data_IF_737898904573
#
_entry.id   IF_737898904573
#
_cell.length_a   1.000
_cell.length_b   1.000
_cell.length_c   1.000
_cell.angle_alpha   90.00
_cell.angle_beta   90.00
_cell.angle_gamma   90.00
#
_symmetry.space_group_name_H-M   'P 1'
#
loop_
_entity.id
_entity.type
_entity.pdbx_description
1 polymer ?
#
# COMPACT_ATOMS: atom_id res chain seq x y z
N UNK A 1 -1.67 -17.18 -6.96
CA UNK A 1 -1.23 -15.78 -6.64
C UNK A 1 0.30 -15.78 -6.24
N UNK A 2 0.44 -14.70 -7.09
CA UNK A 2 2.16 -14.25 -7.26
C UNK A 2 2.37 -13.81 -5.52
N UNK A 3 3.41 -14.24 -4.97
CA UNK A 3 3.87 -14.33 -3.61
C UNK A 3 5.08 -12.99 -3.78
N UNK A 4 5.11 -12.18 -3.14
CA UNK A 4 6.47 -11.21 -2.92
C UNK A 4 7.39 -11.46 -2.11
N UNK A 5 8.47 -11.50 -2.41
CA UNK A 5 9.63 -11.94 -1.41
C UNK A 5 10.58 -10.49 -1.66
N UNK A 6 10.66 -9.98 -0.46
CA UNK A 6 12.04 -8.87 -0.26
C UNK A 6 12.33 -7.98 0.88
N UNK A 7 13.16 -9.17 1.44
CA UNK A 7 13.67 -9.45 2.71
C UNK A 7 14.70 -7.45 3.18
N UNK A 8 15.29 -7.18 1.90
CA UNK A 8 15.68 -5.99 2.45
C UNK A 8 14.63 -4.67 2.27
N UNK A 9 13.40 -5.14 2.57
CA UNK A 9 12.67 -3.56 2.10
C UNK A 9 12.62 -2.98 3.31
N UNK A 10 13.28 -2.29 3.31
CA UNK A 10 13.14 -0.96 4.68
C UNK A 10 11.02 -0.72 4.77
N UNK A 11 10.65 -0.94 6.16
CA UNK A 11 9.28 -0.82 5.72
C UNK A 11 9.14 0.68 5.99
N UNK A 12 9.63 1.80 5.88
CA UNK A 12 9.88 3.33 6.00
C UNK A 12 9.77 3.70 4.91
N UNK A 13 10.32 3.13 3.79
CA UNK A 13 10.23 3.96 2.54
C UNK A 13 9.41 3.94 1.77
N UNK A 14 8.15 2.24 1.49
CA UNK A 14 7.25 2.08 0.77
C UNK A 14 5.57 3.06 1.82
N UNK A 15 6.57 3.14 2.88
CA UNK A 15 5.32 4.16 3.98
C UNK A 15 5.10 5.43 3.56
N UNK A 16 6.72 6.07 3.58
CA UNK A 16 6.77 7.56 2.99
C UNK A 16 6.38 7.77 1.69
N UNK A 17 6.21 6.73 0.93
CA UNK A 17 5.73 6.93 -0.76
C UNK A 17 4.73 7.09 -1.15
N UNK A 18 3.89 5.82 -0.08
CA UNK A 18 2.05 6.22 -0.30
C UNK A 18 1.98 7.13 0.57
N UNK A 19 2.25 8.05 1.47
CA UNK A 19 2.19 9.02 2.08
C UNK A 19 2.04 10.50 1.16
N UNK A 20 3.47 10.71 0.46
CA UNK A 20 3.74 12.02 -0.16
C UNK A 20 3.50 11.57 -1.74
N UNK A 21 3.50 10.45 -2.58
CA UNK A 21 2.81 10.15 -3.87
C UNK A 21 1.63 9.28 -4.24
N UNK A 22 0.27 9.98 -3.75
CA UNK A 22 -0.78 10.06 -4.13
C UNK A 22 -1.10 8.30 -3.70
N UNK A 23 -0.84 8.03 -2.55
CA UNK A 23 -1.28 6.48 -1.90
C UNK A 23 -0.86 5.37 -2.30
N UNK A 24 -0.43 5.46 -3.57
CA UNK A 24 -0.06 3.86 -4.53
C UNK A 24 1.43 3.36 -4.72
N UNK A 25 2.22 4.34 -4.62
CA UNK A 25 3.54 4.28 -5.04
C UNK A 25 4.61 3.47 -4.28
N UNK A 26 4.60 3.43 -3.06
CA UNK A 26 4.91 2.55 -2.35
C UNK A 26 4.43 0.86 -2.42
N UNK A 27 3.24 0.47 -3.06
CA UNK A 27 2.44 -0.88 -3.25
C UNK A 27 3.13 -1.13 -5.00
N UNK A 28 3.28 -0.19 -5.42
CA UNK A 28 4.15 -0.38 -7.02
C UNK A 28 5.39 -0.80 -6.48
N UNK A 29 5.87 0.14 -5.37
CA UNK A 29 7.73 -0.51 -5.11
C UNK A 29 7.54 -1.72 -4.63
N UNK A 30 6.30 -2.44 -3.87
CA UNK A 30 6.87 -3.94 -3.01
C UNK A 30 6.36 -4.60 -4.31
N UNK A 31 5.59 -3.92 -5.13
CA UNK A 31 4.90 -5.07 -6.40
C UNK A 31 3.72 -5.79 -6.64
N UNK A 32 2.92 -4.99 -5.47
CA UNK A 32 1.50 -5.05 -5.46
C UNK A 32 0.77 -3.93 -6.04
N UNK A 33 1.00 -4.45 -7.13
CA UNK A 33 0.64 -3.11 -8.69
C UNK A 33 -0.90 -3.22 -8.75
N UNK A 34 -1.54 -3.87 -8.59
CA UNK A 34 -3.15 -3.53 -8.23
C UNK A 34 -3.62 -2.61 -7.26
N UNK A 35 -3.22 -2.89 -6.22
CA UNK A 35 -3.21 -2.13 -5.40
C UNK A 35 -3.17 -0.78 -5.32
N UNK A 36 -1.68 -0.47 -5.61
CA UNK A 36 -1.18 0.68 -6.38
C UNK A 36 -1.52 1.75 -7.24
N UNK A 37 -2.69 1.06 -7.57
CA UNK A 37 -3.37 1.40 -8.54
C UNK A 37 -4.71 1.92 -8.48
N UNK A 38 -5.62 1.15 -7.96
CA UNK A 38 -7.14 1.64 -6.89
C UNK A 38 -6.58 2.31 -5.97
N UNK A 39 -5.18 2.88 -5.25
CA UNK A 39 -5.31 3.20 -4.34
C UNK A 39 -5.17 4.97 -4.57
N UNK A 40 -4.20 5.19 -6.10
CA UNK A 40 -4.07 6.16 -6.70
C UNK A 40 -5.44 7.15 -7.04
N UNK A 41 -6.09 6.12 -7.88
CA UNK A 41 -7.40 6.33 -7.96
C UNK A 41 -8.68 6.77 -6.84
N UNK A 42 -8.54 5.80 -5.76
CA UNK A 42 -9.55 6.71 -4.45
C UNK A 42 -8.65 7.71 -4.24
N UNK A 43 -7.51 8.06 -4.13
CA UNK A 43 -7.21 9.09 -3.52
C UNK A 43 -7.88 10.39 -4.71
N UNK A 44 -7.60 10.15 -6.00
CA UNK A 44 -7.75 11.23 -6.94
C UNK A 44 -9.64 11.26 -6.88
N UNK A 45 -10.54 10.05 -7.07
CA UNK A 45 -11.96 10.52 -7.12
C UNK A 45 -12.25 11.25 -5.32
N UNK A 46 -12.03 10.73 -4.38
CA UNK A 46 -12.29 11.56 -3.05
C UNK A 46 -11.20 12.89 -2.80
N UNK A 47 -10.38 13.06 -3.74
CA UNK A 47 -9.65 14.62 -3.94
C UNK A 47 -11.04 15.34 -4.51
N UNK A 48 -11.65 14.99 -5.39
CA UNK A 48 -12.84 15.62 -5.91
C UNK A 48 -13.93 16.48 -4.77
N UNK A 49 -13.44 15.77 -3.77
CA UNK A 49 -14.95 16.08 -2.59
C UNK A 49 -14.20 16.85 -1.59
N UNK A 50 -12.59 16.87 -1.41
CA UNK A 50 -11.93 17.64 -0.54
C UNK A 50 -11.52 16.43 0.42
N UNK A 51 -11.80 15.01 0.76
CA UNK A 51 -10.92 13.87 1.34
C UNK A 51 -10.33 13.40 0.61
N UNK A 52 -10.06 13.73 -0.41
CA UNK A 52 -8.54 12.54 -0.84
C UNK A 52 -7.47 12.56 -0.26
N UNK A 53 -7.07 13.05 0.75
CA UNK A 53 -5.58 13.28 1.71
C UNK A 53 -5.79 11.92 2.82
N UNK A 54 -7.26 11.32 3.04
CA UNK A 54 -7.38 10.51 3.77
C UNK A 54 -6.59 8.84 3.63
N UNK A 55 -6.72 8.92 2.08
CA UNK A 55 -5.77 7.79 1.20
C UNK A 55 -5.16 7.52 1.59
N UNK A 56 -3.64 8.39 1.30
CA UNK A 56 -2.55 8.17 1.52
C UNK A 56 -1.93 8.30 3.16
N UNK A 57 -2.68 8.70 3.84
CA UNK A 57 -2.93 8.24 5.13
C UNK A 57 -2.56 6.69 5.81
N UNK A 58 -4.18 6.64 5.10
CA UNK A 58 -4.31 5.08 5.26
C UNK A 58 -3.47 4.04 4.93
N UNK A 59 -3.64 4.13 3.57
CA UNK A 59 -2.39 3.43 2.88
C UNK A 59 -0.82 3.35 3.02
N UNK A 60 -0.13 4.45 3.39
CA UNK A 60 1.14 4.47 4.10
C UNK A 60 1.18 3.30 5.43
N UNK A 61 0.07 3.76 6.53
CA UNK A 61 0.29 2.71 7.34
C UNK A 61 0.13 0.81 6.67
N UNK A 62 -0.80 0.88 5.91
CA UNK A 62 -0.84 -0.52 5.40
C UNK A 62 0.41 -1.24 4.91
N UNK A 63 1.16 -0.05 3.95
CA UNK A 63 2.34 -0.57 3.33
C UNK A 63 3.41 -0.49 4.80
N UNK A 64 3.57 0.27 5.52
CA UNK A 64 4.22 -0.09 6.84
C UNK A 64 4.06 -1.14 7.39
N UNK A 65 3.08 -2.23 7.28
CA UNK A 65 2.66 -3.00 8.03
C UNK A 65 3.17 -4.19 7.21
N UNK A 66 3.03 -4.45 6.22
CA UNK A 66 3.65 -5.05 4.71
C UNK A 66 4.78 -4.75 4.69
N UNK A 67 5.41 -3.59 4.08
CA UNK A 67 6.94 -3.66 4.67
C UNK A 67 7.95 -3.97 6.01
N UNK A 68 7.13 -4.38 6.92
CA UNK A 68 7.63 -5.12 8.17
C UNK A 68 7.70 -6.64 8.05
N UNK A 69 6.61 -6.96 7.20
CA UNK A 69 6.47 -8.65 7.04
C UNK A 69 7.52 -8.95 6.24
N UNK A 70 7.71 -8.17 4.74
CA UNK A 70 8.86 -8.18 4.00
C UNK A 70 10.04 -8.64 4.97
N UNK A 71 10.52 -7.26 5.38
CA UNK A 71 11.86 -6.90 6.34
C UNK A 71 11.62 -8.51 7.15
N UNK A 72 11.14 -8.88 7.80
CA UNK A 72 11.03 -10.25 8.35
C UNK A 72 11.21 -11.41 7.88
N UNK A 73 11.44 -11.29 6.57
CA UNK A 73 11.87 -12.66 5.70
C UNK A 73 10.46 -12.94 4.93
N UNK A 74 9.48 -12.97 5.47
CA UNK A 74 8.40 -13.16 4.93
C UNK A 74 8.03 -13.02 3.97
N UNK A 75 6.97 -13.64 3.19
CA UNK A 75 6.52 -13.28 2.02
C UNK A 75 4.90 -12.61 2.14
N UNK A 76 4.27 -11.42 1.20
CA UNK A 76 3.02 -11.14 1.16
C UNK A 76 2.44 -11.56 -0.70
N UNK A 77 1.19 -11.43 0.02
CA UNK A 77 0.25 -11.89 -1.65
C UNK A 77 0.28 -10.33 -2.02
N UNK A 78 0.05 -10.87 -3.74
CA UNK A 78 -0.16 -9.26 -4.73
C UNK A 78 -1.42 -8.37 -4.08
N UNK A 79 -2.17 -9.04 -3.56
CA UNK A 79 -3.92 -8.74 -2.61
C UNK A 79 -3.54 -8.43 -1.37
N UNK A 80 -2.67 -8.60 -0.48
CA UNK A 80 -2.80 -9.01 0.93
C UNK A 80 -2.44 -7.31 1.32
N UNK A 81 -3.27 -7.22 2.33
CA UNK A 81 -3.13 -6.43 3.26
C UNK A 81 -3.10 -6.19 4.87
N UNK A 82 -2.26 -5.10 5.36
CA UNK A 82 -1.82 -5.52 6.68
C UNK A 82 -3.09 -4.90 7.32
N UNK A 83 -3.89 -4.24 6.82
CA UNK A 83 -5.19 -3.71 7.67
C UNK A 83 -6.37 -4.63 7.40
N UNK A 84 -6.96 -4.65 8.30
CA UNK A 84 -8.20 -5.77 7.26
C UNK A 84 -9.60 -5.22 6.54
N UNK A 85 -9.87 -3.87 7.44
CA UNK A 85 -10.96 -3.27 6.68
C UNK A 85 -10.29 -2.70 5.31
N UNK A 86 -8.86 -2.70 4.62
CA UNK A 86 -8.94 -2.82 3.44
C UNK A 86 -9.63 -3.91 2.33
N UNK A 87 -9.06 -5.01 2.66
CA UNK A 87 -10.22 -6.34 2.82
C UNK A 87 -11.52 -6.24 1.67
N UNK A 88 -12.01 -5.17 2.50
CA UNK A 88 -13.28 -4.56 1.97
C UNK A 88 -13.07 -4.14 0.58
N UNK A 89 -12.07 -3.27 0.62
CA UNK A 89 -11.95 -2.36 -1.09
C UNK A 89 -10.73 -2.96 -1.67
N UNK A 90 -10.02 -3.50 -1.32
CA UNK A 90 -9.64 -4.60 -2.49
C UNK A 90 -9.69 -5.89 -2.26
N UNK A 91 -11.01 -6.10 -3.03
CA UNK A 91 -11.25 -7.58 -3.67
C UNK A 91 -10.76 -7.71 -5.19
#
# INVERSE_FOLDING_TARGET
>A
MGEISKPDTNPIVPALLNFFLIGGVGYLMMGQQKKGIISIVATLLLSCVGVGFIVPIITAYDAYLLGQKLQSGQSIGEMENGLEFLNAVFK
#
